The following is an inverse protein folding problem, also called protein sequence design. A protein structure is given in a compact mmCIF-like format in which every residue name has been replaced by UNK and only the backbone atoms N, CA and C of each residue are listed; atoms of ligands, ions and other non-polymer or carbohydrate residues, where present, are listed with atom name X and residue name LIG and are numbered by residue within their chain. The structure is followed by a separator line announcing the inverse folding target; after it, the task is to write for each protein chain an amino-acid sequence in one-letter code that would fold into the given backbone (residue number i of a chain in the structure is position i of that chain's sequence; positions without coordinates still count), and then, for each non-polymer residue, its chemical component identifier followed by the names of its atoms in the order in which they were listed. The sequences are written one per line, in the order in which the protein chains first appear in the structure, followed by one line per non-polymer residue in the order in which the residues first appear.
data_IF_182776152930
#
_entry.id   IF_182776152930
#
_cell.length_a   1.000
_cell.length_b   1.000
_cell.length_c   1.000
_cell.angle_alpha   90.00
_cell.angle_beta   90.00
_cell.angle_gamma   90.00
#
_symmetry.space_group_name_H-M   'P 1'
#
loop_
_entity.id
_entity.type
_entity.pdbx_description
1 polymer ?
#
# COMPACT_ATOMS: atom_id res chain seq x y z
N UNK A 1 -35.31 -51.12 55.05
CA UNK A 1 -34.81 -49.99 53.68
C UNK A 1 -35.56 -51.00 52.76
N UNK A 2 -36.79 -50.38 52.48
CA UNK A 2 -37.90 -50.66 51.28
C UNK A 2 -37.35 -50.38 50.23
N UNK A 3 -37.93 -51.98 49.79
CA UNK A 3 -37.72 -52.06 48.08
C UNK A 3 -38.61 -51.10 47.47
N UNK A 4 -38.09 -49.67 46.89
CA UNK A 4 -39.36 -49.18 46.17
C UNK A 4 -39.41 -49.23 44.52
N UNK A 5 -38.13 -49.87 44.16
CA UNK A 5 -37.99 -50.30 42.47
C UNK A 5 -38.98 -51.07 41.90
N UNK A 6 -39.44 -52.37 43.02
CA UNK A 6 -40.22 -53.45 42.76
C UNK A 6 -41.62 -53.36 42.13
N UNK A 7 -42.06 -51.96 42.19
CA UNK A 7 -43.60 -52.35 41.73
C UNK A 7 -43.97 -51.43 40.64
N UNK A 8 -43.31 -50.57 39.79
CA UNK A 8 -43.90 -50.36 38.75
C UNK A 8 -42.92 -50.95 37.37
N UNK A 9 -43.91 -51.51 37.16
CA UNK A 9 -43.52 -52.36 35.38
C UNK A 9 -44.22 -51.14 34.66
N UNK A 10 -43.51 -50.61 34.02
CA UNK A 10 -43.73 -49.83 32.88
C UNK A 10 -44.34 -50.73 31.73
N UNK A 11 -45.67 -50.37 30.86
CA UNK A 11 -46.41 -51.59 30.32
C UNK A 11 -45.04 -51.25 29.30
N UNK A 12 -44.96 -52.44 28.30
CA UNK A 12 -43.71 -52.33 27.13
C UNK A 12 -44.44 -51.19 26.16
N UNK A 13 -46.08 -51.04 25.82
CA UNK A 13 -46.18 -50.28 25.00
C UNK A 13 -46.06 -48.62 25.30
N UNK A 14 -46.16 -48.33 26.72
CA UNK A 14 -45.82 -47.07 27.44
C UNK A 14 -43.88 -46.84 26.91
N UNK A 15 -43.23 -47.52 27.48
CA UNK A 15 -41.91 -47.31 27.40
C UNK A 15 -41.50 -47.42 25.96
N UNK A 16 -42.39 -47.91 24.65
CA UNK A 16 -42.00 -47.91 23.27
C UNK A 16 -42.58 -46.51 23.01
N UNK A 17 -43.64 -46.15 23.20
CA UNK A 17 -44.29 -44.89 23.06
C UNK A 17 -43.47 -44.00 23.66
N UNK A 18 -43.04 -43.48 24.17
CA UNK A 18 -42.17 -42.98 25.29
C UNK A 18 -40.31 -42.40 24.25
N UNK A 19 -40.39 -43.72 23.67
CA UNK A 19 -38.69 -43.73 23.02
C UNK A 19 -39.23 -43.42 21.61
N UNK A 20 -40.40 -43.60 20.80
CA UNK A 20 -40.53 -43.47 19.54
C UNK A 20 -40.42 -41.74 19.35
N UNK A 21 -41.57 -40.98 21.10
CA UNK A 21 -41.43 -39.71 21.31
C UNK A 21 -40.82 -38.87 21.13
N UNK A 22 -39.20 -39.80 22.39
CA UNK A 22 -38.04 -39.22 22.46
C UNK A 22 -37.43 -38.83 20.92
N UNK A 23 -37.51 -40.12 20.59
CA UNK A 23 -36.61 -39.80 19.39
C UNK A 23 -36.89 -39.00 18.06
N UNK A 24 -38.38 -38.79 17.99
CA UNK A 24 -39.41 -38.03 17.26
C UNK A 24 -38.91 -36.38 16.94
N UNK A 25 -39.07 -36.23 18.61
CA UNK A 25 -38.62 -35.10 19.19
C UNK A 25 -37.17 -34.37 19.41
N UNK A 26 -36.58 -35.51 19.59
CA UNK A 26 -35.04 -35.14 19.04
C UNK A 26 -34.52 -34.84 18.16
N UNK A 27 -34.92 -35.95 16.62
CA UNK A 27 -34.91 -35.32 15.04
C UNK A 27 -35.41 -34.30 15.33
N UNK A 28 -37.05 -34.00 15.35
CA UNK A 28 -37.49 -32.63 14.96
C UNK A 28 -36.62 -32.00 15.38
N UNK A 29 -35.90 -31.54 16.77
CA UNK A 29 -35.05 -30.48 17.27
C UNK A 29 -34.30 -30.65 16.32
N UNK A 30 -33.04 -31.30 16.11
CA UNK A 30 -31.98 -31.48 15.33
C UNK A 30 -32.44 -30.45 13.95
N UNK A 31 -33.75 -31.12 13.01
CA UNK A 31 -34.27 -30.68 11.72
C UNK A 31 -34.62 -29.20 11.84
N UNK A 32 -34.72 -28.71 13.15
CA UNK A 32 -35.32 -27.02 13.36
C UNK A 32 -34.59 -26.44 13.40
N UNK A 33 -33.45 -26.22 12.24
CA UNK A 33 -32.40 -24.74 12.04
C UNK A 33 -31.36 -24.78 13.23
N UNK A 34 -30.06 -25.19 12.89
CA UNK A 34 -29.12 -24.96 13.29
C UNK A 34 -28.18 -24.30 11.92
N UNK A 35 -29.10 -23.18 10.52
CA UNK A 35 -28.47 -23.16 9.91
C UNK A 35 -27.06 -21.80 10.40
N UNK A 36 -26.16 -22.24 10.94
CA UNK A 36 -25.02 -21.41 11.46
C UNK A 36 -24.43 -20.66 10.27
N UNK A 37 -24.96 -20.15 9.03
CA UNK A 37 -24.62 -19.47 8.32
C UNK A 37 -23.30 -18.20 9.48
N UNK A 38 -21.89 -19.31 9.99
CA UNK A 38 -20.87 -18.21 9.64
C UNK A 38 -20.62 -17.42 8.60
N UNK A 39 -21.12 -16.38 8.41
CA UNK A 39 -20.27 -15.05 7.68
C UNK A 39 -19.11 -15.27 8.93
N UNK A 40 -17.79 -15.51 7.72
CA UNK A 40 -16.76 -15.20 8.73
C UNK A 40 -16.89 -13.57 8.33
N UNK A 41 -16.85 -12.80 9.77
CA UNK A 41 -16.51 -11.43 10.29
C UNK A 41 -15.69 -10.88 9.12
N UNK A 42 -15.76 -9.52 8.53
CA UNK A 42 -15.08 -8.83 7.66
C UNK A 42 -13.75 -8.71 8.20
N UNK A 43 -13.03 -9.17 7.49
CA UNK A 43 -11.16 -9.33 8.02
C UNK A 43 -10.37 -7.69 8.13
N UNK A 44 -10.80 -7.20 8.81
CA UNK A 44 -10.25 -6.00 9.27
C UNK A 44 -9.24 -5.68 10.40
N UNK A 45 -8.38 -7.11 10.63
CA UNK A 45 -6.75 -7.07 11.03
C UNK A 45 -6.25 -6.44 10.41
N UNK A 46 -4.85 -5.51 10.76
CA UNK A 46 -4.28 -4.89 9.70
C UNK A 46 -3.14 -5.49 9.31
N UNK A 47 -2.90 -5.60 8.43
CA UNK A 47 -1.84 -6.52 7.24
C UNK A 47 -0.87 -5.30 7.07
N UNK A 48 0.02 -5.93 6.38
CA UNK A 48 1.32 -5.15 5.77
C UNK A 48 1.91 -4.12 6.48
N UNK A 49 1.64 -3.62 7.92
CA UNK A 49 1.93 -2.82 8.64
C UNK A 49 3.76 -2.52 8.73
N UNK A 50 3.77 -1.16 7.87
CA UNK A 50 4.94 -0.74 7.60
C UNK A 50 5.41 0.85 8.51
N UNK A 51 6.23 1.24 9.18
CA UNK A 51 6.92 2.14 9.68
C UNK A 51 8.28 2.89 8.98
N UNK A 52 7.53 3.98 8.45
CA UNK A 52 8.23 4.53 7.28
C UNK A 52 8.76 5.90 8.09
N UNK A 53 9.54 6.94 7.12
CA UNK A 53 10.28 7.97 7.05
C UNK A 53 10.49 8.31 8.21
N UNK A 54 10.86 8.12 8.86
CA UNK A 54 11.45 8.00 10.19
C UNK A 54 12.38 9.26 10.22
N UNK A 55 12.08 10.09 10.76
CA UNK A 55 13.30 11.78 11.25
C UNK A 55 13.23 11.74 12.54
N UNK A 56 13.54 13.33 12.79
CA UNK A 56 13.32 13.19 14.56
C UNK A 56 12.26 13.26 15.24
N UNK A 57 11.39 13.95 14.31
CA UNK A 57 10.22 14.75 15.01
C UNK A 57 9.18 14.05 14.70
N UNK A 58 9.35 13.63 13.51
CA UNK A 58 7.36 12.75 12.72
C UNK A 58 8.34 11.14 12.27
N UNK A 59 7.34 10.43 12.22
CA UNK A 59 7.28 9.17 11.96
C UNK A 59 5.65 8.92 11.11
N UNK A 60 6.04 7.88 9.80
CA UNK A 60 4.63 7.86 9.00
C UNK A 60 4.97 6.42 9.51
N UNK A 61 3.40 6.01 9.69
CA UNK A 61 2.66 4.52 9.90
C UNK A 61 1.54 4.47 8.75
N UNK A 62 1.83 2.96 8.42
CA UNK A 62 0.96 2.54 7.24
C UNK A 62 0.21 0.90 6.99
N UNK A 63 -0.59 0.96 7.08
CA UNK A 63 -0.97 -0.72 6.78
C UNK A 63 -2.41 -0.79 5.95
N UNK A 64 -3.29 -2.23 5.89
CA UNK A 64 -3.49 -2.38 4.85
C UNK A 64 -4.66 -2.96 5.68
N UNK A 65 -5.84 -3.43 5.35
CA UNK A 65 -7.76 -4.08 5.75
C UNK A 65 -7.71 -4.91 4.70
N UNK A 66 -8.54 -6.34 4.68
CA UNK A 66 -9.08 -6.71 3.77
C UNK A 66 -10.41 -6.14 3.50
N UNK A 67 -11.32 -5.34 4.34
CA UNK A 67 -12.34 -4.66 4.21
C UNK A 67 -12.20 -3.05 4.57
N UNK A 68 -13.31 -1.98 3.87
CA UNK A 68 -13.32 -0.72 4.48
C UNK A 68 -13.07 -0.64 6.03
N UNK A 69 -12.55 -0.07 6.42
CA UNK A 69 -12.65 0.55 7.84
C UNK A 69 -12.18 1.52 8.83
N UNK A 70 -12.63 2.04 10.24
CA UNK A 70 -11.83 3.10 10.39
C UNK A 70 -10.60 2.65 11.01
N UNK A 71 -9.74 3.47 10.63
CA UNK A 71 -8.42 3.19 11.36
C UNK A 71 -7.84 4.15 12.03
N UNK A 72 -7.09 4.25 13.09
CA UNK A 72 -6.02 5.14 13.74
C UNK A 72 -5.43 4.56 14.77
N UNK A 73 -4.42 4.94 15.27
CA UNK A 73 -3.70 4.71 16.60
C UNK A 73 -3.39 5.27 17.55
N UNK A 74 -3.18 4.60 18.11
CA UNK A 74 -2.73 5.26 19.65
C UNK A 74 -1.28 5.22 20.28
N UNK A 75 -0.35 5.85 20.74
CA UNK A 75 1.11 6.06 20.74
C UNK A 75 1.16 7.31 22.04
N UNK A 76 2.82 6.51 22.75
CA UNK A 76 3.29 7.50 24.10
C UNK A 76 4.20 7.20 24.41
N UNK A 77 5.15 7.70 25.01
CA UNK A 77 6.41 7.19 25.58
C UNK A 77 6.42 6.16 26.70
N UNK A 78 5.55 6.16 27.82
CA UNK A 78 5.14 5.55 28.65
C UNK A 78 4.35 4.49 28.40
N UNK A 79 2.90 4.42 27.83
CA UNK A 79 1.81 3.97 27.22
C UNK A 79 1.67 4.36 26.59
N UNK A 80 1.31 2.84 25.19
CA UNK A 80 0.79 3.19 23.70
C UNK A 80 -0.54 4.32 24.18
N UNK A 81 -1.16 4.59 25.08
CA UNK A 81 -2.73 4.78 25.08
C UNK A 81 -2.63 6.87 25.22
N UNK A 82 -1.62 7.49 25.47
CA UNK A 82 -1.43 8.78 25.74
C UNK A 82 -1.81 10.03 24.86
N UNK A 83 -1.64 9.22 23.57
CA UNK A 83 -1.90 9.95 21.98
C UNK A 83 -2.67 9.11 21.19
N UNK A 84 -3.72 10.39 20.47
CA UNK A 84 -4.79 9.26 19.50
C UNK A 84 -4.60 10.38 18.00
N UNK A 85 -3.72 9.31 17.63
CA UNK A 85 -3.93 10.36 15.79
C UNK A 85 -4.61 8.93 14.66
N UNK A 86 -5.98 10.10 14.19
CA UNK A 86 -6.29 9.35 12.97
C UNK A 86 -5.78 9.37 11.79
N UNK A 87 -6.26 9.10 10.41
CA UNK A 87 -5.43 8.88 8.96
C UNK A 87 -5.35 10.29 8.75
N UNK A 88 -4.52 10.61 7.76
CA UNK A 88 -3.83 12.04 7.36
C UNK A 88 -5.22 12.14 6.44
N UNK A 89 -5.86 11.54 6.04
CA UNK A 89 -7.20 11.86 5.12
C UNK A 89 -8.16 12.45 5.99
N UNK A 90 -8.22 11.93 7.09
CA UNK A 90 -9.23 12.71 7.79
C UNK A 90 -9.81 13.68 8.94
N UNK A 91 -9.10 15.07 7.61
CA UNK A 91 -9.29 16.34 8.31
C UNK A 91 -10.73 16.95 8.63
N UNK A 92 -11.76 16.44 7.80
CA UNK A 92 -13.16 17.19 7.66
C UNK A 92 -13.90 15.78 8.15
N UNK A 93 -13.88 14.59 7.60
CA UNK A 93 -14.44 13.37 8.37
C UNK A 93 -13.61 12.35 7.89
N UNK A 94 -14.01 11.39 8.55
CA UNK A 94 -13.48 9.74 9.17
C UNK A 94 -14.47 8.87 8.22
N UNK A 95 -13.63 8.80 7.18
CA UNK A 95 -13.80 7.81 6.03
C UNK A 95 -13.43 6.16 6.22
N UNK A 96 -14.10 4.80 6.16
CA UNK A 96 -13.99 3.66 6.51
C UNK A 96 -12.85 3.78 4.71
N UNK A 97 -11.67 3.23 5.07
CA UNK A 97 -10.47 3.03 4.03
C UNK A 97 -10.13 1.57 4.03
N UNK A 98 -9.33 1.01 3.06
CA UNK A 98 -8.65 -0.11 3.19
C UNK A 98 -7.27 0.03 3.90
N UNK A 99 -6.76 1.09 2.81
CA UNK A 99 -5.33 1.52 3.13
C UNK A 99 -5.57 2.65 4.02
N UNK A 100 -4.28 2.50 4.85
CA UNK A 100 -4.16 3.64 6.21
C UNK A 100 -3.04 4.24 5.92
N UNK A 101 -2.76 5.75 6.49
CA UNK A 101 -1.30 6.34 6.28
C UNK A 101 -1.37 7.56 7.49
N UNK A 102 -0.76 7.19 8.12
CA UNK A 102 -0.64 8.29 9.33
C UNK A 102 0.56 8.70 9.67
N UNK A 103 0.67 10.14 9.15
CA UNK A 103 1.76 10.87 10.11
C UNK A 103 1.70 11.41 11.41
N UNK A 104 2.68 11.09 12.29
CA UNK A 104 2.94 11.36 13.74
C UNK A 104 4.13 12.43 13.63
N UNK A 105 3.35 13.35 14.26
CA UNK A 105 4.07 15.29 14.67
C UNK A 105 4.58 15.29 15.68
N UNK A 106 5.59 16.06 15.97
CA UNK A 106 5.98 16.71 17.24
C UNK A 106 6.07 15.72 18.06
N UNK A 107 7.00 14.71 17.75
CA UNK A 107 7.86 13.86 18.93
C UNK A 107 9.20 14.30 19.06
N UNK A 108 9.40 13.71 20.39
CA UNK A 108 11.33 13.84 20.50
C UNK A 108 11.70 12.76 19.99
N UNK A 109 13.09 13.86 19.45
CA UNK A 109 14.03 13.32 18.39
C UNK A 109 15.03 12.07 19.57
N UNK A 110 15.25 11.10 19.20
CA UNK A 110 15.98 10.09 19.72
C UNK A 110 15.43 9.79 20.66
N UNK A 111 14.18 9.31 20.58
CA UNK A 111 13.25 8.86 21.49
C UNK A 111 12.50 7.49 21.49
N UNK A 112 12.09 6.50 21.88
CA UNK A 112 11.14 5.75 22.20
C UNK A 112 9.44 5.80 22.33
N UNK A 113 9.10 4.92 22.07
CA UNK A 113 7.31 5.32 21.81
C UNK A 113 6.62 3.68 21.81
N UNK A 114 5.78 3.87 22.10
CA UNK A 114 5.08 2.59 22.11
C UNK A 114 3.87 3.04 20.82
N UNK A 115 3.07 2.01 20.34
CA UNK A 115 2.20 2.12 18.88
C UNK A 115 1.03 1.08 19.01
N UNK A 116 -0.31 1.40 19.08
CA UNK A 116 -1.20 0.08 18.94
C UNK A 116 -1.98 0.80 18.25
N UNK A 117 -2.44 -0.20 16.84
CA UNK A 117 -3.42 0.41 15.93
C UNK A 117 -4.67 -0.09 16.30
N UNK A 118 -5.55 0.25 15.97
CA UNK A 118 -7.27 0.25 16.02
C UNK A 118 -7.77 0.25 14.85
N UNK A 119 -8.17 -0.59 14.38
CA UNK A 119 -9.01 -1.17 13.10
C UNK A 119 -9.97 -1.48 13.44
N UNK A 120 -10.98 -0.62 13.38
CA UNK A 120 -12.32 -1.06 14.16
C UNK A 120 -12.96 -1.70 15.12
N UNK A 121 -12.91 -2.81 15.55
CA UNK A 121 -12.91 -3.42 16.72
C UNK A 121 -11.87 -4.27 17.35
N UNK A 122 -10.94 -3.88 16.37
CA UNK A 122 -9.25 -5.04 16.54
C UNK A 122 -8.79 -3.76 16.59
N UNK A 123 -8.03 -4.68 17.75
CA UNK A 123 -6.46 -3.08 18.42
C UNK A 123 -5.78 -4.78 18.44
N UNK A 124 -4.05 -4.36 17.57
CA UNK A 124 -2.83 -4.76 17.81
C UNK A 124 -2.62 -4.75 19.15
N UNK A 125 -1.35 -5.87 19.60
CA UNK A 125 -0.75 -5.60 20.21
C UNK A 125 0.57 -4.34 20.33
N UNK A 126 1.28 -3.96 21.80
CA UNK A 126 1.88 -2.93 21.73
C UNK A 126 2.79 -2.54 20.84
N UNK A 127 3.26 -2.44 20.14
CA UNK A 127 5.08 -2.38 18.95
C UNK A 127 5.42 -0.90 19.68
N UNK A 128 6.75 -1.28 19.50
CA UNK A 128 7.67 0.12 19.80
C UNK A 128 8.28 0.64 18.57
N UNK A 129 8.61 1.53 18.56
CA UNK A 129 9.45 2.69 17.53
C UNK A 129 10.23 3.69 17.92
N UNK A 130 11.19 3.98 17.39
CA UNK A 130 12.07 5.15 18.20
C UNK A 130 12.10 6.22 16.87
N UNK A 131 12.44 7.48 17.38
CA UNK A 131 12.81 8.54 16.07
C UNK A 131 14.26 8.81 16.04
N UNK A 132 14.79 9.13 14.88
CA UNK A 132 15.93 9.73 14.76
C UNK A 132 16.28 10.78 15.53
N UNK A 133 17.81 10.98 15.75
CA UNK A 133 18.54 12.22 16.47
C UNK A 133 18.07 14.06 15.21
N UNK A 134 17.87 14.52 16.10
CA UNK A 134 18.16 15.80 15.27
C UNK A 134 18.93 15.68 14.59
N UNK A 135 18.75 16.32 12.87
CA UNK A 135 20.00 16.14 11.80
C UNK A 135 19.81 17.45 11.01
N UNK A 136 20.63 18.67 11.06
CA UNK A 136 21.07 19.50 9.68
C UNK A 136 21.39 19.64 8.65
N UNK A 137 21.90 18.36 8.58
CA UNK A 137 22.61 17.25 7.34
C UNK A 137 21.12 17.40 6.71
N UNK A 138 21.24 17.86 5.45
CA UNK A 138 20.20 17.12 4.16
C UNK A 138 21.46 16.25 3.56
N UNK A 139 20.87 15.25 2.82
CA UNK A 139 21.79 14.53 1.44
C UNK A 139 20.66 15.54 0.43
N UNK A 140 21.53 15.93 -0.64
CA UNK A 140 21.71 16.34 -1.81
C UNK A 140 20.29 16.03 -2.87
N UNK A 141 19.63 14.41 -2.18
CA UNK A 141 18.35 14.02 -2.96
C UNK A 141 17.48 14.92 -2.50
N UNK A 142 16.86 14.61 -4.42
CA UNK A 142 15.76 15.57 -4.43
C UNK A 142 14.72 14.77 -3.98
N UNK A 143 13.11 14.69 -3.84
CA UNK A 143 12.15 13.76 -3.84
C UNK A 143 11.93 12.85 -5.14
N UNK A 144 11.27 11.83 -4.79
CA UNK A 144 10.77 10.66 -5.68
C UNK A 144 9.39 11.31 -6.06
N UNK A 145 9.37 11.54 -7.35
CA UNK A 145 8.00 12.00 -8.23
C UNK A 145 7.47 10.75 -8.48
N UNK A 146 6.24 10.01 -9.23
CA UNK A 146 6.01 9.47 -9.86
C UNK A 146 4.02 9.74 -9.89
N UNK A 147 3.72 8.77 -10.88
CA UNK A 147 2.23 8.70 -11.12
C UNK A 147 1.96 6.83 -11.23
N UNK A 148 0.87 6.96 -10.87
CA UNK A 148 -0.11 5.51 -11.47
C UNK A 148 -1.11 5.14 -11.67
N UNK A 149 -1.88 4.52 -12.72
CA UNK A 149 -2.82 4.23 -13.15
C UNK A 149 -2.90 2.74 -12.78
N UNK A 150 -4.47 2.57 -13.09
CA UNK A 150 -5.30 1.23 -12.99
C UNK A 150 -6.06 0.89 -14.36
N UNK A 151 -6.09 0.01 -15.37
CA UNK A 151 -6.10 0.68 -16.30
C UNK A 151 -5.65 1.45 -17.52
N UNK A 152 -6.43 2.21 -17.49
CA UNK A 152 -6.47 3.53 -18.45
C UNK A 152 -7.04 5.04 -17.30
N UNK A 153 -7.23 4.24 -16.10
CA UNK A 153 -7.56 5.41 -15.30
C UNK A 153 -6.28 5.88 -14.27
N UNK A 154 -6.50 6.89 -13.64
CA UNK A 154 -5.10 7.21 -12.10
C UNK A 154 -6.07 6.29 -10.96
N UNK A 155 -4.82 5.34 -10.51
CA UNK A 155 -5.12 5.12 -8.99
C UNK A 155 -5.30 6.00 -7.86
N UNK A 156 -6.69 6.09 -7.58
CA UNK A 156 -7.41 6.89 -6.64
C UNK A 156 -7.07 6.73 -5.16
N UNK A 157 -6.38 5.52 -5.11
CA UNK A 157 -6.02 5.37 -3.35
C UNK A 157 -4.76 4.19 -3.39
N UNK A 158 -3.86 4.33 -2.59
CA UNK A 158 -2.79 3.32 -3.01
C UNK A 158 -1.06 3.66 -1.97
N UNK A 159 -0.76 2.89 -1.48
CA UNK A 159 0.54 3.16 -0.67
C UNK A 159 1.57 2.51 -1.62
N UNK A 160 2.64 3.94 -1.23
CA UNK A 160 3.88 3.20 -2.08
C UNK A 160 5.33 3.55 -0.81
N UNK A 161 5.70 2.62 -1.46
CA UNK A 161 7.01 2.49 -0.19
C UNK A 161 8.34 2.41 -1.43
N UNK A 162 9.41 3.10 -1.15
CA UNK A 162 10.34 3.19 -1.92
C UNK A 162 11.85 2.55 -0.73
N UNK A 163 12.25 1.60 -1.09
CA UNK A 163 13.71 0.64 -0.44
C UNK A 163 14.52 0.97 -1.44
N UNK A 164 15.99 1.56 -0.39
CA UNK A 164 16.81 1.87 -0.56
C UNK A 164 18.14 1.21 0.04
N UNK A 165 18.86 0.66 -0.31
CA UNK A 165 20.12 -0.13 0.55
C UNK A 165 20.57 0.79 2.12
N UNK A 166 20.87 0.08 2.69
CA UNK A 166 20.73 0.27 4.34
C UNK A 166 20.28 1.67 4.53
N UNK A 167 19.13 1.80 4.27
CA UNK A 167 17.98 3.20 4.44
C UNK A 167 17.04 2.49 5.20
N UNK A 168 16.63 3.84 5.95
CA UNK A 168 15.04 2.96 6.74
C UNK A 168 14.00 3.22 5.40
N UNK A 169 12.75 2.40 5.15
CA UNK A 169 11.94 2.18 4.47
C UNK A 169 11.04 3.90 4.00
N UNK A 170 11.28 4.89 2.89
CA UNK A 170 10.79 5.83 2.55
C UNK A 170 8.90 5.50 2.04
N UNK A 171 8.06 6.08 2.35
CA UNK A 171 6.62 5.98 1.96
C UNK A 171 6.10 7.46 1.64
N UNK A 172 4.97 6.76 0.86
CA UNK A 172 3.53 7.82 0.46
C UNK A 172 2.78 7.15 -0.02
N UNK A 173 1.11 7.87 -0.13
CA UNK A 173 -0.09 8.02 -0.19
C UNK A 173 -0.36 8.55 -1.54
N UNK A 174 -0.61 7.77 -2.44
CA UNK A 174 -1.38 7.88 -3.89
C UNK A 174 -2.56 8.98 -3.74
N UNK A 175 -2.54 10.43 -4.37
CA UNK A 175 -3.29 10.89 -4.38
C UNK A 175 -4.61 10.73 -5.33
N UNK A 176 -6.08 11.35 -5.31
CA UNK A 176 -7.26 10.95 -5.97
C UNK A 176 -6.59 10.95 -7.96
N UNK A 177 -5.61 11.90 -8.00
CA UNK A 177 -4.81 12.23 -9.23
C UNK A 177 -4.05 10.78 -9.63
N UNK A 178 -3.68 10.34 -9.10
CA UNK A 178 -2.46 9.13 -9.39
C UNK A 178 -1.45 9.37 -8.84
N UNK A 179 -1.22 10.67 -8.52
CA UNK A 179 0.14 10.86 -8.25
C UNK A 179 0.79 10.56 -7.11
N UNK A 180 1.96 11.10 -6.46
CA UNK A 180 2.42 10.81 -4.86
C UNK A 180 3.81 11.32 -5.10
N UNK A 181 4.64 11.93 -3.67
CA UNK A 181 5.66 12.53 -3.46
C UNK A 181 6.36 11.67 -2.65
N UNK A 182 7.90 11.24 -2.56
CA UNK A 182 8.21 10.48 -1.58
C UNK A 182 9.25 11.62 -1.13
N UNK A 183 9.65 12.19 -0.18
CA UNK A 183 10.21 12.94 0.30
C UNK A 183 11.96 12.07 0.74
N UNK A 184 12.79 12.48 -0.10
CA UNK A 184 14.44 11.50 0.63
C UNK A 184 15.34 12.66 1.40
N UNK A 185 15.38 14.00 1.22
CA UNK A 185 16.26 14.83 1.98
C UNK A 185 16.20 14.64 3.12
N UNK A 186 15.74 13.75 4.30
CA UNK A 186 16.24 13.07 5.47
C UNK A 186 16.20 11.47 5.46
N UNK A 187 16.53 11.24 3.96
CA UNK A 187 16.71 9.67 4.35
C UNK A 187 17.65 9.11 5.10
N UNK A 188 17.55 8.68 6.27
CA UNK A 188 18.04 7.53 7.36
C UNK A 188 18.93 6.51 7.08
N UNK A 189 19.47 6.23 7.79
CA UNK A 189 20.49 5.12 7.80
C UNK A 189 19.43 4.14 8.65
N UNK A 190 19.75 2.84 8.26
CA UNK A 190 18.74 1.54 8.73
C UNK A 190 18.48 1.66 10.23
N UNK A 191 19.64 2.04 11.07
CA UNK A 191 19.90 1.92 12.46
C UNK A 191 19.66 3.41 12.98
N UNK A 192 19.15 4.97 12.17
CA UNK A 192 18.66 5.72 12.38
C UNK A 192 19.57 6.95 12.82
N UNK A 193 21.01 6.09 12.57
CA UNK A 193 21.69 7.20 13.64
C UNK A 193 22.81 8.30 13.03
N UNK A 194 22.17 8.15 11.01
CA UNK A 194 22.98 9.00 10.20
C UNK A 194 22.07 9.76 9.60
N UNK A 195 22.11 10.47 8.69
CA UNK A 195 21.76 11.19 7.30
C UNK A 195 21.97 9.91 6.00
N UNK A 196 21.46 9.11 5.65
CA UNK A 196 22.06 8.71 4.54
C UNK A 196 22.74 9.20 3.39
N UNK A 197 23.54 9.45 2.38
CA UNK A 197 23.49 9.97 1.38
C UNK A 197 24.64 8.83 0.25
N UNK A 198 23.73 8.05 -0.33
CA UNK A 198 23.71 6.87 -0.69
C UNK A 198 24.83 7.36 -2.18
N UNK A 199 25.47 6.46 -3.04
CA UNK A 199 25.81 6.62 -4.39
C UNK A 199 24.71 7.13 -5.73
N UNK A 200 25.11 7.55 -6.21
CA UNK A 200 24.17 8.02 -7.44
C UNK A 200 23.03 6.83 -8.30
N UNK A 201 24.73 6.10 -8.65
CA UNK A 201 24.03 4.84 -8.93
C UNK A 201 23.76 3.58 -8.32
N UNK A 202 23.43 3.60 -7.26
CA UNK A 202 22.82 3.24 -6.20
C UNK A 202 21.01 2.56 -6.83
N UNK A 203 20.71 1.37 -6.67
CA UNK A 203 19.65 0.80 -7.40
C UNK A 203 18.57 1.12 -5.78
N UNK A 204 17.47 1.49 -6.02
CA UNK A 204 16.12 2.17 -5.72
C UNK A 204 15.02 0.64 -5.53
N UNK A 205 14.22 0.32 -5.15
CA UNK A 205 13.14 -0.12 -5.45
C UNK A 205 11.98 -0.08 -4.56
N UNK A 206 10.68 -0.01 -6.14
CA UNK A 206 9.58 1.05 -5.29
C UNK A 206 8.77 0.33 -5.54
N UNK A 207 7.55 -0.03 -4.61
CA UNK A 207 6.63 -1.00 -4.45
C UNK A 207 5.00 0.01 -4.22
N UNK A 208 4.28 -0.13 -5.11
CA UNK A 208 2.97 0.36 -5.44
C UNK A 208 2.27 -0.76 -5.07
N UNK A 209 1.42 -0.60 -3.45
CA UNK A 209 -0.02 -1.16 -3.37
C UNK A 209 -1.33 -0.69 -3.31
N UNK A 210 -2.26 -1.29 -4.23
CA UNK A 210 -3.59 -1.12 -4.37
C UNK A 210 -4.53 -1.23 -3.39
N UNK A 211 -5.62 -0.90 -3.25
CA UNK A 211 -6.58 -1.20 -1.83
C UNK A 211 -7.07 -2.16 -1.94
N UNK A 212 -7.32 -2.89 -3.27
CA UNK A 212 -7.51 -4.56 -3.35
C UNK A 212 -6.49 -5.67 -3.67
N UNK A 213 -5.03 -4.70 -3.04
CA UNK A 213 -3.79 -5.60 -2.98
C UNK A 213 -3.07 -6.07 -3.48
N UNK A 214 -3.33 -5.73 -5.06
CA UNK A 214 -2.64 -5.56 -6.34
C UNK A 214 -1.36 -4.91 -6.14
N UNK A 215 -0.33 -5.09 -6.82
CA UNK A 215 1.23 -4.57 -6.68
C UNK A 215 1.38 -4.37 -8.25
N UNK A 216 2.24 -2.99 -8.22
CA UNK A 216 2.90 -2.85 -9.50
C UNK A 216 4.76 -2.51 -8.90
N UNK A 217 5.94 -2.84 -9.34
CA UNK A 217 6.77 -2.46 -9.13
C UNK A 217 7.79 -1.89 -10.15
N UNK A 218 8.98 -0.91 -9.85
CA UNK A 218 9.94 -0.14 -9.98
C UNK A 218 11.40 -0.35 -9.59
N UNK A 219 12.26 -0.71 -10.34
CA UNK A 219 13.88 -0.71 -9.92
C UNK A 219 14.48 0.40 -11.01
N UNK A 220 15.02 1.29 -10.10
CA UNK A 220 15.73 2.48 -11.10
C UNK A 220 17.09 2.75 -10.39
N UNK A 221 17.94 3.39 -10.78
CA UNK A 221 19.26 3.80 -10.34
C UNK A 221 18.46 5.44 -9.46
N UNK A 222 19.67 5.99 -8.39
CA UNK A 222 19.28 7.59 -7.78
C UNK A 222 19.35 8.53 -8.47
N UNK A 223 20.35 8.08 -9.36
CA UNK A 223 20.76 9.04 -10.54
C UNK A 223 19.36 9.59 -11.46
N UNK A 224 18.69 8.72 -11.69
CA UNK A 224 17.22 9.01 -12.41
C UNK A 224 16.18 10.01 -11.24
N UNK A 225 16.22 10.26 -10.63
CA UNK A 225 15.39 10.89 -9.45
C UNK A 225 15.04 11.91 -9.56
N UNK A 226 15.68 13.02 -10.48
CA UNK A 226 15.96 14.01 -11.17
C UNK A 226 15.06 14.53 -12.27
N UNK A 227 14.52 12.73 -12.99
CA UNK A 227 13.57 13.00 -14.08
C UNK A 227 11.99 12.41 -13.31
N UNK A 228 10.86 13.20 -13.85
CA UNK A 228 10.08 13.00 -13.34
C UNK A 228 9.89 11.07 -13.52
N UNK A 229 9.67 9.98 -12.37
CA UNK A 229 9.08 8.43 -12.45
C UNK A 229 8.09 8.44 -13.60
N UNK A 230 8.30 7.84 -13.93
CA UNK A 230 7.78 7.05 -14.94
C UNK A 230 6.14 6.46 -14.63
N UNK A 231 5.16 6.71 -15.43
CA UNK A 231 3.98 5.57 -15.51
C UNK A 231 3.53 4.43 -14.85
N UNK A 232 3.96 3.99 -13.50
CA UNK A 232 3.57 2.74 -13.43
C UNK A 232 1.99 2.59 -13.58
N UNK A 233 2.03 1.25 -14.46
CA UNK A 233 0.56 0.14 -14.48
C UNK A 233 0.76 -0.58 -13.17
N UNK A 234 -0.52 -0.27 -12.48
CA UNK A 234 -1.12 -1.67 -11.78
C UNK A 234 -0.98 -3.02 -12.61
N UNK A 235 -0.33 -4.11 -11.35
CA UNK A 235 0.10 -5.35 -11.95
C UNK A 235 1.55 -5.53 -13.09
N UNK A 236 1.94 -4.30 -13.17
CA UNK A 236 3.72 -3.91 -13.69
C UNK A 236 4.67 -4.34 -12.61
N UNK A 237 5.72 -5.20 -13.27
CA UNK A 237 7.01 -5.23 -12.59
C UNK A 237 7.95 -4.57 -13.68
N UNK A 238 8.61 -3.37 -13.82
CA UNK A 238 9.84 -2.64 -14.38
C UNK A 238 10.56 -2.38 -13.58
N UNK A 239 11.45 -2.74 -14.76
CA UNK A 239 13.13 -2.83 -14.30
C UNK A 239 14.26 -1.73 -14.90
N UNK A 240 14.76 -0.55 -15.04
CA UNK A 240 14.97 0.09 -15.16
C UNK A 240 16.52 0.40 -15.28
N UNK A 241 17.15 -0.60 -14.53
CA UNK A 241 18.45 -0.58 -14.28
C UNK A 241 19.30 -1.74 -15.53
N UNK A 242 18.10 -2.35 -16.14
CA UNK A 242 18.47 -3.10 -17.49
C UNK A 242 18.82 -1.79 -18.99
N UNK A 243 19.45 -1.37 -19.30
CA UNK A 243 19.91 -0.51 -20.26
C UNK A 243 20.88 -2.22 -21.35
N UNK A 244 20.32 -2.74 -22.43
CA UNK A 244 20.76 -2.76 -23.64
C UNK A 244 21.10 -1.50 -23.95
N UNK A 245 21.99 -0.65 -24.58
CA UNK A 245 22.31 0.59 -25.29
C UNK A 245 21.78 -0.47 -26.73
N UNK A 246 20.91 -0.25 -27.37
CA UNK A 246 20.96 -0.59 -28.95
C UNK A 246 21.97 0.87 -29.36
N UNK A 247 22.44 0.62 -30.55
CA UNK A 247 23.90 1.50 -31.05
C UNK A 247 22.99 2.03 -31.63
N UNK A 248 21.35 1.73 -32.20
CA UNK A 248 20.32 2.23 -33.10
C UNK A 248 20.26 4.56 -32.37
N UNK A 249 21.09 4.65 -32.86
CA UNK A 249 21.35 6.31 -33.83
C UNK A 249 19.65 6.97 -33.42
N UNK A 250 19.43 7.86 -33.14
CA UNK A 250 18.30 8.42 -33.20
C UNK A 250 16.62 7.87 -33.76
N UNK A 251 16.36 7.19 -33.08
CA UNK A 251 14.87 6.70 -33.00
C UNK A 251 14.23 7.66 -32.72
N UNK A 252 12.79 7.87 -33.77
CA UNK A 252 11.88 8.54 -33.44
C UNK A 252 11.22 8.83 -32.17
N UNK A 253 11.52 7.13 -31.56
CA UNK A 253 10.84 7.03 -30.24
C UNK A 253 11.74 7.50 -29.05
N UNK A 254 13.03 8.29 -29.35
CA UNK A 254 13.85 8.55 -28.51
C UNK A 254 14.07 10.34 -28.92
N UNK A 255 12.49 10.89 -27.83
CA UNK A 255 12.23 12.27 -27.76
C UNK A 255 12.72 13.04 -27.18
N UNK A 256 13.69 12.26 -26.29
CA UNK A 256 14.02 13.35 -25.19
C UNK A 256 16.07 13.70 -25.55
N UNK A 257 15.78 12.68 -26.61
CA UNK A 257 17.54 12.60 -27.01
C UNK A 257 18.69 11.79 -26.13
N UNK A 258 18.49 11.38 -25.24
CA UNK A 258 19.21 11.12 -24.08
C UNK A 258 20.17 9.52 -24.76
N UNK A 259 19.37 8.94 -25.98
CA UNK A 259 19.68 7.44 -26.55
C UNK A 259 19.27 6.15 -26.10
N UNK A 260 18.00 5.89 -25.19
CA UNK A 260 17.04 5.25 -24.67
C UNK A 260 15.94 5.58 -25.16
N UNK A 261 15.37 4.93 -25.66
CA UNK A 261 13.73 4.68 -25.72
C UNK A 261 12.70 4.21 -23.87
N UNK A 262 12.58 5.41 -23.39
CA UNK A 262 12.16 4.43 -21.78
C UNK A 262 10.76 5.77 -21.66
N UNK A 263 10.68 5.82 -20.35
CA UNK A 263 9.37 5.97 -19.98
C UNK A 263 9.70 7.81 -20.21
N UNK A 264 10.76 8.14 -20.09
CA UNK A 264 11.18 10.05 -20.35
C UNK A 264 10.24 10.03 -21.82
N UNK A 265 10.46 9.32 -22.73
CA UNK A 265 10.24 9.42 -23.95
C UNK A 265 8.68 9.41 -23.83
N UNK A 266 7.97 8.19 -23.15
CA UNK A 266 6.56 8.00 -22.77
C UNK A 266 5.63 9.37 -22.01
N UNK A 267 6.35 10.06 -21.12
CA UNK A 267 5.78 11.04 -20.70
C UNK A 267 5.85 12.38 -21.19
N UNK A 268 6.88 12.71 -22.73
CA UNK A 268 6.56 13.39 -23.76
C UNK A 268 5.65 13.37 -24.45
N UNK A 269 4.96 12.35 -25.08
CA UNK A 269 4.05 12.07 -25.50
C UNK A 269 2.80 11.89 -24.62
N UNK A 270 2.56 11.70 -23.52
CA UNK A 270 1.78 12.18 -22.36
C UNK A 270 1.69 13.52 -22.40
N UNK A 271 2.63 14.55 -22.22
CA UNK A 271 2.47 15.63 -21.77
C UNK A 271 1.76 16.91 -23.32
N UNK A 272 2.10 16.13 -24.35
CA UNK A 272 1.63 16.71 -25.78
C UNK A 272 0.29 16.38 -26.20
N UNK A 273 -0.32 15.24 -25.62
CA UNK A 273 -1.58 14.67 -25.86
C UNK A 273 -2.70 15.98 -26.54
N UNK A 274 -3.56 15.78 -27.64
CA UNK A 274 -3.82 16.95 -27.97
C UNK A 274 -4.10 17.11 -29.54
N UNK A 275 -4.62 18.58 -29.80
CA UNK A 275 -4.39 18.56 -31.13
C UNK A 275 -3.70 19.72 -31.56
N UNK A 276 -2.72 19.98 -30.95
CA UNK A 276 -1.90 21.18 -30.86
C UNK A 276 -0.47 20.75 -29.68
N UNK A 277 0.47 19.80 -29.83
CA UNK A 277 1.57 19.61 -29.45
C UNK A 277 2.64 20.40 -29.22
N UNK A 278 2.89 20.50 -28.00
CA UNK A 278 4.22 21.33 -27.98
C UNK A 278 5.63 20.91 -28.82
N UNK A 279 5.51 19.38 -28.91
CA UNK A 279 6.66 18.87 -29.75
C UNK A 279 6.24 17.86 -30.39
N UNK A 280 6.45 18.67 -31.91
CA UNK A 280 5.59 17.92 -32.98
C UNK A 280 6.62 16.65 -32.53
N UNK A 281 7.11 16.17 -32.26
CA UNK A 281 7.86 14.65 -32.24
C UNK A 281 7.65 13.27 -31.13
N UNK A 282 6.10 14.28 -30.64
CA UNK A 282 5.41 13.02 -29.84
C UNK A 282 4.29 12.20 -30.68
N UNK A 283 3.74 13.24 -32.04
CA UNK A 283 3.03 12.52 -33.03
C UNK A 283 3.76 11.22 -33.31
N UNK A 284 3.56 10.42 -33.06
CA UNK A 284 4.48 9.16 -33.37
C UNK A 284 3.84 8.53 -34.72
N UNK A 285 2.69 8.50 -34.82
CA UNK A 285 2.03 7.93 -35.72
C UNK A 285 1.70 8.79 -36.95
N UNK A 286 2.41 10.13 -36.93
CA UNK A 286 2.04 11.22 -38.14
C UNK A 286 0.60 11.61 -38.19
N UNK A 287 -0.43 11.48 -37.48
CA UNK A 287 -1.76 11.74 -38.18
C UNK A 287 -2.18 12.89 -37.09
N UNK A 288 -1.47 14.15 -36.84
CA UNK A 288 -1.76 15.34 -36.81
C UNK A 288 -2.21 15.68 -35.14
N UNK A 289 -2.14 13.73 -34.79
CA UNK A 289 -2.91 14.51 -33.35
C UNK A 289 -1.90 13.57 -32.10
N UNK A 290 -1.74 13.93 -30.69
CA UNK A 290 -0.97 12.88 -29.75
C UNK A 290 -1.99 12.39 -29.57
N UNK A 291 -2.56 11.14 -29.43
CA UNK A 291 -3.76 10.34 -28.43
C UNK A 291 -3.25 8.97 -28.41
N UNK A 292 -4.27 8.03 -27.92
CA UNK A 292 -3.90 6.53 -27.23
C UNK A 292 -3.13 5.46 -27.97
N UNK A 293 -3.21 6.22 -29.61
CA UNK A 293 -2.21 5.07 -30.44
C UNK A 293 -0.44 5.34 -30.10
N UNK A 294 -0.49 6.63 -30.10
CA UNK A 294 0.86 7.31 -30.06
C UNK A 294 1.71 6.46 -28.63
N UNK A 295 1.21 6.62 -27.61
CA UNK A 295 1.16 5.88 -26.19
C UNK A 295 1.11 4.75 -26.11
N UNK A 296 0.25 4.04 -27.09
CA UNK A 296 0.66 2.62 -27.58
C UNK A 296 1.35 1.68 -28.49
N UNK A 297 1.99 2.85 -29.00
CA UNK A 297 3.33 2.72 -29.74
C UNK A 297 4.87 2.86 -29.09
N UNK A 298 4.82 4.01 -28.30
CA UNK A 298 6.01 4.31 -27.88
C UNK A 298 6.30 2.70 -26.43
N UNK A 299 4.45 2.73 -25.67
CA UNK A 299 4.97 2.17 -24.75
C UNK A 299 5.23 0.39 -25.35
N UNK A 300 4.91 0.18 -26.39
CA UNK A 300 5.18 -1.39 -27.19
C UNK A 300 6.90 -0.84 -27.64
N UNK A 301 7.65 0.09 -27.64
CA UNK A 301 9.23 -0.03 -27.93
C UNK A 301 9.85 0.18 -26.51
N UNK A 302 9.17 0.51 -25.44
CA UNK A 302 9.72 0.57 -24.21
C UNK A 302 9.74 -0.61 -23.48
N UNK A 303 8.87 -1.36 -24.18
CA UNK A 303 8.39 -3.07 -23.99
C UNK A 303 9.66 -4.20 -24.87
N UNK A 304 10.58 -3.66 -25.58
CA UNK A 304 11.37 -4.64 -26.28
C UNK A 304 12.56 -4.45 -25.68
#
# INVERSE_FOLDING_TARGET
MSNILNKFKIPTLLGLALLIFGIGSGVYLVLQNQTLITTASPDISPQNVVISNIEGETVTLSWQTQTPVIGFITYGQRTANEKTKLDDRDETQTIKRRNHYITLKGLLPASSYLLKIHSGNFVTPSRQFSTAPLSSNQNGLGPTIGSVIDGDKPLHDGLVYLSIPNATIQSAVITDLGSFIIPLSQLRTADLTAVLNPPADTEAKLEVISPDGRVARAIFKLSQLNKPLILLKMGQDLNLTLNEASPAAYSKFDLNKDGLINSSDYAIVLKNMGTNPKEKGADLNDDEKVDKKDLDLIQKEINQ
#
